data_IF_380195710872
#
_entry.id   IF_380195710872
#
_cell.length_a   1.000
_cell.length_b   1.000
_cell.length_c   1.000
_cell.angle_alpha   90.00
_cell.angle_beta   90.00
_cell.angle_gamma   90.00
#
_symmetry.space_group_name_H-M   'P 1'
#
loop_
_entity.id
_entity.type
_entity.pdbx_description
1 polymer ?
#
# COMPACT_ATOMS: atom_id res chain seq x y z
N UNK A 1 10.99 3.22 14.48
CA UNK A 1 9.29 3.18 14.64
C UNK A 1 9.26 3.04 12.85
N UNK A 2 9.91 3.19 11.89
CA UNK A 2 9.93 2.33 10.18
C UNK A 2 8.78 1.90 10.21
N UNK A 3 8.13 0.37 10.52
CA UNK A 3 7.21 0.45 10.03
C UNK A 3 5.62 0.94 10.59
N UNK A 4 5.81 1.82 11.53
CA UNK A 4 4.88 2.62 12.06
C UNK A 4 4.31 3.57 10.88
N UNK A 5 5.75 3.56 10.57
CA UNK A 5 5.79 5.06 9.69
C UNK A 5 5.24 4.45 8.27
N UNK A 6 5.39 3.59 7.66
CA UNK A 6 5.31 2.76 6.61
C UNK A 6 3.22 2.03 7.12
N UNK A 7 3.33 1.78 7.61
CA UNK A 7 1.88 1.41 8.37
C UNK A 7 0.98 2.73 7.82
N UNK A 8 1.23 3.98 8.41
CA UNK A 8 0.80 5.40 8.38
C UNK A 8 0.76 5.54 6.48
N UNK A 9 1.52 5.76 5.50
CA UNK A 9 2.35 5.69 4.73
C UNK A 9 1.40 4.98 3.71
N UNK A 10 1.08 3.70 3.52
CA UNK A 10 -0.40 2.60 3.04
C UNK A 10 -1.43 2.89 3.38
N UNK A 11 -1.94 3.52 4.54
CA UNK A 11 -3.34 4.43 5.06
C UNK A 11 -3.45 5.39 3.96
N UNK A 12 -2.62 6.21 3.92
CA UNK A 12 -2.87 7.55 3.15
C UNK A 12 -2.82 7.03 1.60
N UNK A 13 -1.75 6.17 1.14
CA UNK A 13 -2.02 5.85 -0.01
C UNK A 13 -3.58 5.23 -0.43
N UNK A 14 -3.75 4.01 0.35
CA UNK A 14 -5.16 3.59 0.17
C UNK A 14 -5.92 4.32 -0.08
N UNK A 15 -6.22 5.40 1.22
CA UNK A 15 -7.05 6.79 0.94
C UNK A 15 -7.16 7.35 -0.11
N UNK A 16 -5.92 7.52 -0.48
CA UNK A 16 -5.99 8.39 -1.75
C UNK A 16 -6.33 7.46 -2.95
N UNK A 17 -6.11 6.00 -3.30
CA UNK A 17 -6.63 5.29 -4.06
C UNK A 17 -7.73 5.30 -4.28
N UNK A 18 -8.62 4.82 -3.22
CA UNK A 18 -10.20 5.39 -3.01
C UNK A 18 -10.79 6.56 -3.47
N UNK A 19 -10.11 7.46 -2.94
CA UNK A 19 -10.15 8.87 -3.33
C UNK A 19 -10.31 9.04 -4.99
N UNK A 20 -9.37 8.40 -5.38
CA UNK A 20 -9.37 8.71 -6.81
C UNK A 20 -10.39 7.51 -7.84
N UNK A 21 -10.85 6.40 -7.11
CA UNK A 21 -11.74 5.38 -7.61
C UNK A 21 -13.21 6.40 -7.45
N UNK A 22 -13.21 6.94 -6.16
CA UNK A 22 -14.42 8.34 -5.76
C UNK A 22 -14.80 9.23 -6.72
N UNK A 23 -13.39 9.96 -7.42
CA UNK A 23 -13.42 10.94 -8.57
C UNK A 23 -14.06 10.47 -9.79
N UNK A 24 -14.16 9.37 -10.07
CA UNK A 24 -14.02 8.75 -11.43
C UNK A 24 -12.96 8.86 -12.74
N UNK A 25 -12.13 8.76 -12.46
CA UNK A 25 -11.18 9.42 -13.09
C UNK A 25 -10.67 10.89 -13.32
N UNK A 26 -10.65 11.84 -12.10
CA UNK A 26 -10.92 12.77 -12.02
C UNK A 26 -11.92 13.97 -12.63
N UNK A 27 -12.80 13.40 -13.18
CA UNK A 27 -14.37 14.05 -13.58
C UNK A 27 -15.18 14.48 -12.41
N UNK A 28 -14.53 14.44 -10.80
CA UNK A 28 -15.28 15.12 -9.89
C UNK A 28 -14.14 15.65 -9.27
N UNK A 29 -13.62 16.55 -9.86
CA UNK A 29 -12.20 17.28 -9.63
C UNK A 29 -11.67 17.58 -8.02
N UNK A 30 -13.00 18.25 -7.32
CA UNK A 30 -12.80 18.61 -6.07
C UNK A 30 -12.54 17.24 -5.28
N UNK A 31 -12.22 16.10 -5.45
CA UNK A 31 -11.71 14.99 -4.71
C UNK A 31 -9.90 15.09 -5.21
N UNK A 32 -9.68 15.96 -6.39
CA UNK A 32 -8.28 15.77 -6.04
C UNK A 32 -7.34 16.46 -4.85
N UNK A 33 -8.03 17.28 -4.57
CA UNK A 33 -7.23 17.73 -3.19
C UNK A 33 -6.75 16.32 -2.03
N UNK A 34 -7.71 15.66 -1.45
CA UNK A 34 -7.40 14.48 -0.91
C UNK A 34 -6.61 13.26 -1.83
N UNK A 35 -6.61 13.32 -2.94
CA UNK A 35 -5.95 12.42 -3.92
C UNK A 35 -4.26 12.99 -3.64
N UNK A 36 -4.15 14.33 -4.03
CA UNK A 36 -2.61 14.84 -3.82
C UNK A 36 -2.30 14.52 -2.65
N UNK A 37 -2.55 14.84 -1.26
CA UNK A 37 -2.81 15.31 -0.26
C UNK A 37 -2.11 13.75 -0.04
N UNK A 38 -3.02 12.49 -0.48
CA UNK A 38 -2.63 11.04 0.26
C UNK A 38 -1.66 10.80 -0.54
N UNK A 39 -1.09 11.05 -1.49
CA UNK A 39 -0.48 10.67 -2.21
C UNK A 39 1.23 11.16 -2.13
N UNK A 40 0.97 12.19 -1.54
CA UNK A 40 2.32 13.36 -1.26
C UNK A 40 2.94 13.03 -0.43
N UNK A 41 1.70 12.89 0.72
CA UNK A 41 2.24 12.13 2.42
C UNK A 41 2.23 11.15 2.61
N UNK A 42 1.72 9.78 1.47
CA UNK A 42 2.41 8.61 1.52
C UNK A 42 3.90 8.70 1.33
N UNK A 43 3.98 9.26 -0.02
CA UNK A 43 5.47 9.26 -0.81
C UNK A 43 6.94 9.81 0.28
N UNK A 44 6.15 10.73 1.12
CA UNK A 44 6.96 11.61 2.07
C UNK A 44 7.47 10.35 3.07
N UNK A 45 6.51 9.81 3.35
CA UNK A 45 6.48 8.80 4.76
C UNK A 45 7.43 7.82 4.44
N UNK A 46 7.14 7.21 2.81
CA UNK A 46 8.17 5.91 2.15
C UNK A 46 9.51 6.34 2.37
N UNK A 47 9.43 7.65 1.97
CA UNK A 47 11.03 8.34 2.06
C UNK A 47 11.71 8.34 2.71
N UNK A 48 10.55 8.88 4.26
CA UNK A 48 11.73 8.53 5.76
C UNK A 48 11.37 7.29 6.07
N UNK A 49 10.83 5.82 5.87
CA UNK A 49 10.99 5.01 5.98
C UNK A 49 12.72 4.38 5.55
N UNK A 50 12.65 4.98 4.29
CA UNK A 50 14.09 4.26 3.66
C UNK A 50 15.23 4.85 4.31
N UNK A 51 15.02 6.28 4.46
CA UNK A 51 15.70 6.73 5.24
C UNK A 51 16.29 6.20 6.77
N UNK A 52 15.36 5.52 6.99
CA UNK A 52 15.75 4.26 7.97
C UNK A 52 16.43 3.04 7.63
N UNK A 53 16.88 3.25 7.06
CA UNK A 53 17.94 2.13 6.80
C UNK A 53 17.01 0.63 5.89
N UNK A 54 15.65 1.07 5.75
CA UNK A 54 15.03 -0.38 5.14
C UNK A 54 15.08 -0.76 3.94
N UNK A 55 15.54 -1.60 3.31
CA UNK A 55 15.55 -2.04 2.39
C UNK A 55 14.48 -1.87 1.29
N UNK A 56 15.09 -1.06 0.29
CA UNK A 56 13.91 -0.68 -0.78
C UNK A 56 13.24 -1.43 -1.49
N UNK A 57 13.28 -2.46 -1.77
CA UNK A 57 12.51 -3.53 -2.28
C UNK A 57 11.66 -4.12 -1.13
N UNK A 58 12.01 -4.57 0.23
CA UNK A 58 11.44 -4.88 1.49
C UNK A 58 10.20 -3.69 1.77
N UNK A 59 10.79 -2.13 1.89
CA UNK A 59 9.98 -1.56 1.95
C UNK A 59 8.55 -1.02 0.47
N UNK A 60 9.34 -1.26 -0.04
CA UNK A 60 8.41 -1.20 -1.46
C UNK A 60 7.08 -2.35 -1.76
N UNK A 61 8.18 -3.32 -1.64
CA UNK A 61 7.24 -4.93 -1.59
C UNK A 61 5.81 -4.73 -0.56
N UNK A 62 6.31 -4.49 0.82
CA UNK A 62 5.14 -4.14 1.94
C UNK A 62 4.41 -3.56 1.34
N UNK A 63 5.11 -1.84 0.96
CA UNK A 63 3.66 -0.95 0.96
C UNK A 63 2.74 -1.57 -0.20
N UNK A 64 3.31 -1.73 -1.33
CA UNK A 64 2.81 -2.06 -2.80
C UNK A 64 1.85 -3.41 -2.29
N UNK A 65 1.91 -4.20 -1.65
CA UNK A 65 1.51 -5.34 -1.15
C UNK A 65 0.11 -5.47 -0.71
N UNK A 66 0.91 -4.56 0.53
CA UNK A 66 -0.14 -4.65 1.48
C UNK A 66 -0.95 -3.35 1.50
N UNK A 67 -0.94 -2.52 0.42
CA UNK A 67 -1.84 -0.98 -0.25
C UNK A 67 -2.66 -2.02 -1.00
N UNK A 68 -2.31 -3.08 -2.31
CA UNK A 68 -3.33 -3.67 -2.79
C UNK A 68 -4.07 -4.79 -2.40
N UNK A 69 -3.76 -5.21 -1.45
CA UNK A 69 -4.84 -6.06 -0.63
C UNK A 69 -5.82 -5.25 -0.08
N UNK A 70 -5.69 -4.32 1.13
CA UNK A 70 -6.31 -3.42 1.96
C UNK A 70 -7.10 -2.89 0.52
N UNK A 71 -6.38 -2.52 -0.71
CA UNK A 71 -7.68 -1.31 -1.65
C UNK A 71 -8.45 -2.71 -1.93
N UNK A 72 -7.94 -3.77 -2.38
CA UNK A 72 -9.12 -4.48 -2.76
C UNK A 72 -10.13 -5.13 -1.87
N UNK A 73 -9.79 -5.16 -0.63
CA UNK A 73 -10.59 -5.38 0.51
C UNK A 73 -11.90 -4.44 0.79
N UNK A 74 -11.47 -2.84 0.77
CA UNK A 74 -12.13 -1.73 0.80
C UNK A 74 -12.84 -1.60 -0.41
N UNK A 75 -12.57 -1.82 -1.10
CA UNK A 75 -13.48 -1.61 -2.79
C UNK A 75 -14.57 -2.53 -2.96
N UNK A 76 -14.26 -3.82 -2.34
CA UNK A 76 -15.80 -4.63 -2.25
C UNK A 76 -16.55 -3.96 -0.92
N UNK A 77 -16.36 -3.64 -0.08
CA UNK A 77 -17.24 -2.52 0.65
C UNK A 77 -17.51 -1.27 0.75
N UNK A 78 -16.93 0.05 -0.14
CA UNK A 78 -17.45 0.86 -0.53
C UNK A 78 -17.66 0.91 -1.90
N UNK A 79 -17.36 0.09 -3.01
CA UNK A 79 -17.77 0.28 -3.93
C UNK A 79 -18.68 -0.59 -4.97
N UNK A 80 -18.51 -1.46 -4.09
CA UNK A 80 -19.05 -2.79 -4.39
C UNK A 80 -18.29 -3.84 -5.36
N UNK A 81 -17.21 -3.30 -5.54
CA UNK A 81 -16.44 -4.20 -6.66
C UNK A 81 -16.32 -5.89 -6.48
N UNK A 82 -16.17 -6.55 -7.13
CA UNK A 82 -15.89 -8.01 -7.24
C UNK A 82 -14.64 -8.51 -6.21
N UNK A 83 -14.87 -9.02 -5.25
CA UNK A 83 -13.99 -9.69 -4.22
C UNK A 83 -14.23 -11.69 -4.15
N UNK A 84 -13.44 -12.29 -5.03
CA UNK A 84 -13.63 -13.60 -5.64
C UNK A 84 -13.00 -13.89 -4.54
N UNK A 85 -13.14 -15.82 -4.38
CA UNK A 85 -12.05 -16.40 -3.80
C UNK A 85 -10.87 -16.47 -4.70
N UNK A 86 -10.69 -16.65 -5.52
CA UNK A 86 -9.68 -16.17 -6.51
C UNK A 86 -8.74 -15.00 -6.09
N UNK A 87 -9.58 -13.99 -5.84
CA UNK A 87 -8.82 -12.90 -5.76
C UNK A 87 -8.33 -12.85 -3.93
N UNK A 88 -9.02 -13.83 -3.26
CA UNK A 88 -8.27 -13.73 -1.94
C UNK A 88 -7.09 -14.87 -1.97
N UNK A 89 -7.54 -15.82 -2.68
CA UNK A 89 -5.85 -16.22 -3.20
C UNK A 89 -4.78 -15.49 -3.29
N UNK A 90 -5.18 -14.55 -4.09
CA UNK A 90 -4.21 -13.58 -4.33
C UNK A 90 -3.43 -12.64 -3.34
N UNK A 91 -4.64 -12.47 -2.37
CA UNK A 91 -4.01 -11.63 -1.78
C UNK A 91 -3.43 -12.51 -0.85
N UNK A 92 -3.30 -13.54 -0.70
CA UNK A 92 -2.89 -14.74 0.18
C UNK A 92 -1.02 -14.62 0.09
N UNK A 93 -1.13 -15.13 -1.51
CA UNK A 93 -0.26 -14.80 -2.27
C UNK A 93 0.93 -13.72 -2.16
N UNK A 94 0.36 -12.41 -2.21
CA UNK A 94 0.56 -11.45 -2.01
C UNK A 94 1.18 -11.48 -0.82
N UNK A 95 0.47 -11.69 0.46
CA UNK A 95 1.01 -11.41 2.17
C UNK A 95 2.46 -12.59 2.17
N UNK A 96 1.77 -14.13 1.67
CA UNK A 96 2.94 -14.77 1.66
C UNK A 96 5.01 -14.27 0.98
N UNK A 97 4.68 -13.42 -0.12
CA UNK A 97 5.43 -12.97 -1.07
C UNK A 97 6.24 -11.79 -0.13
N UNK A 98 5.49 -11.01 0.72
CA UNK A 98 6.00 -9.95 1.17
C UNK A 98 6.35 -10.39 2.21
N UNK A 99 6.12 -11.78 3.18
CA UNK A 99 6.98 -11.94 4.20
C UNK A 99 8.49 -12.79 3.23
N UNK A 100 7.96 -13.32 2.58
CA UNK A 100 9.80 -14.30 2.13
C UNK A 100 10.49 -13.14 1.62
N UNK A 101 10.29 -11.65 1.24
CA UNK A 101 10.93 -10.84 0.76
C UNK A 101 11.37 -9.70 2.32
N UNK A 102 10.38 -10.21 3.50
CA UNK A 102 11.38 -9.27 4.55
C UNK A 102 12.13 -10.66 5.28
N UNK A 103 12.10 -11.99 5.06
CA UNK A 103 12.99 -13.22 5.44
C UNK A 103 14.03 -13.26 4.66
N UNK A 104 14.30 -12.63 2.98
CA UNK A 104 15.10 -12.91 2.85
C UNK A 104 16.00 -11.65 2.83
N UNK A 105 15.45 -10.41 2.95
CA UNK A 105 16.28 -9.25 3.25
C UNK A 105 17.11 -9.44 4.51
N UNK A 106 16.82 -10.11 5.50
CA UNK A 106 17.13 -10.58 6.85
C UNK A 106 18.10 -11.54 6.80
N UNK A 107 17.92 -12.57 6.11
CA UNK A 107 19.22 -13.89 5.59
C UNK A 107 20.49 -13.48 5.13
N UNK A 108 19.84 -12.46 4.15
CA UNK A 108 21.46 -11.85 3.00
C UNK A 108 22.04 -11.22 3.62
N UNK A 109 21.59 -9.93 4.85
CA UNK A 109 22.19 -9.37 6.12
C UNK A 109 23.12 -9.63 6.66
N UNK A 110 22.97 -11.03 6.87
CA UNK A 110 24.01 -12.06 8.03
C UNK A 110 25.18 -11.86 6.90
N UNK A 111 25.93 -11.80 7.74
CA UNK A 111 27.64 -12.46 7.31
C UNK A 111 28.10 -13.55 6.79
#
# INVERSE_FOLDING_TARGET
>A
MAWLLLAVAIAFEVAATMSLRASEGFTKWAWAVPIVIGYATSFALLGMVLKRGVPVGVAYGVWSGVGVAATAILARFFFNDPFTVLMAAGVVLIGAGVFLLEFGSTASSSP
#
